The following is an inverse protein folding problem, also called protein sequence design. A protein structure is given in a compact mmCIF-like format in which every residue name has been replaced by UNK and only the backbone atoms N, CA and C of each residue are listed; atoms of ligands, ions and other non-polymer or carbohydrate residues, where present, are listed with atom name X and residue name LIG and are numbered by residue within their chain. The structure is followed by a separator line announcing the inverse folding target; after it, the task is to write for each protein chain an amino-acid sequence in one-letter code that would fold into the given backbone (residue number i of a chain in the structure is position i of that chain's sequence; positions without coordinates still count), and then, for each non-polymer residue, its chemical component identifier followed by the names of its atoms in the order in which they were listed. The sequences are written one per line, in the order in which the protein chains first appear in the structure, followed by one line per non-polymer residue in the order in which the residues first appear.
data_IF_738691168630
#
_entry.id   IF_738691168630
#
_cell.length_a   1.000
_cell.length_b   1.000
_cell.length_c   1.000
_cell.angle_alpha   90.00
_cell.angle_beta   90.00
_cell.angle_gamma   90.00
#
_symmetry.space_group_name_H-M   'P 1'
#
loop_
_entity.id
_entity.type
_entity.pdbx_description
1 polymer ?
#
# COMPACT_ATOMS: atom_id res chain seq x y z
N UNK A 1 12.18 2.25 6.46
CA UNK A 1 12.46 0.89 6.08
C UNK A 1 12.27 1.27 4.10
N UNK A 2 12.93 1.16 3.49
CA UNK A 2 13.21 0.76 2.49
C UNK A 2 12.25 0.07 1.59
N UNK A 3 11.37 0.83 0.80
CA UNK A 3 10.19 0.01 -0.54
C UNK A 3 10.65 -1.09 -1.38
N UNK A 4 10.08 -2.10 -1.22
CA UNK A 4 10.18 -3.22 -2.06
C UNK A 4 9.11 -3.45 -2.98
N UNK A 5 8.19 -3.20 -2.68
CA UNK A 5 6.97 -3.57 -3.54
C UNK A 5 6.13 -2.42 -4.25
N UNK A 6 5.20 -2.43 -5.02
CA UNK A 6 4.22 -1.41 -5.50
C UNK A 6 2.86 -2.32 -5.01
N UNK A 7 1.84 -1.23 -5.35
CA UNK A 7 0.32 -1.72 -4.97
C UNK A 7 -0.84 -0.90 -5.45
N UNK A 8 -1.88 -1.38 -5.28
CA UNK A 8 -2.85 -0.39 -5.54
C UNK A 8 -3.61 -0.28 -4.78
N UNK A 9 -4.13 1.33 -4.10
CA UNK A 9 -4.93 1.26 -2.95
C UNK A 9 -6.28 1.24 -3.65
N UNK A 10 -7.36 1.21 -3.62
CA UNK A 10 -8.92 1.69 -4.10
C UNK A 10 -9.49 2.34 -2.61
N UNK A 11 -9.21 3.68 -2.66
CA UNK A 11 -9.77 4.57 -1.85
C UNK A 11 -11.23 4.84 -2.37
N UNK A 12 -12.31 4.17 -1.39
CA UNK A 12 -13.71 5.00 -1.83
C UNK A 12 -13.70 6.74 -1.07
N UNK A 13 -14.38 7.64 -1.59
CA UNK A 13 -14.98 8.86 -1.60
C UNK A 13 -16.50 9.19 -2.16
N UNK A 14 -16.10 10.26 -1.24
CA UNK A 14 -17.97 10.83 -1.17
C UNK A 14 -18.32 10.95 -2.99
N UNK A 15 -16.74 10.95 -3.61
CA UNK A 15 -17.10 10.88 -5.28
C UNK A 15 -17.01 9.72 -5.76
N UNK A 16 -17.08 8.31 -5.13
CA UNK A 16 -16.95 7.34 -5.86
C UNK A 16 -15.40 7.10 -5.50
N UNK A 17 -15.33 5.98 -6.51
CA UNK A 17 -13.81 4.66 -6.35
C UNK A 17 -12.44 5.46 -6.57
N UNK A 18 -11.47 5.83 -5.93
CA UNK A 18 -10.23 6.55 -6.81
C UNK A 18 -9.01 5.18 -6.59
N UNK A 19 -8.64 5.11 -7.37
CA UNK A 19 -7.49 4.12 -7.82
C UNK A 19 -6.04 4.85 -7.49
N UNK A 20 -5.54 4.51 -6.42
CA UNK A 20 -3.62 4.96 -5.91
C UNK A 20 -2.50 4.32 -6.25
N UNK A 21 -1.43 4.41 -6.83
CA UNK A 21 -0.51 3.34 -7.14
C UNK A 21 0.51 3.81 -5.60
N UNK A 22 1.14 2.75 -4.71
CA UNK A 22 1.70 3.11 -3.53
C UNK A 22 2.69 2.28 -3.60
N UNK A 23 4.05 2.68 -3.33
CA UNK A 23 5.31 1.84 -2.53
C UNK A 23 5.27 1.63 -1.70
N UNK A 24 5.54 0.06 -0.89
CA UNK A 24 5.50 -0.66 0.16
C UNK A 24 6.77 -1.61 0.27
N UNK A 25 6.59 -1.91 1.89
CA UNK A 25 7.42 -2.39 2.19
C UNK A 25 6.74 -3.87 3.04
N UNK A 26 7.10 -5.31 3.42
CA UNK A 26 6.44 -6.06 3.65
C UNK A 26 6.69 -5.96 4.94
N UNK A 27 6.28 -5.54 6.30
CA UNK A 27 6.51 -6.81 7.47
C UNK A 27 6.02 -8.18 7.85
N UNK A 28 6.44 -8.90 8.56
CA UNK A 28 5.59 -10.11 9.40
C UNK A 28 3.59 -9.88 9.05
N UNK A 29 3.04 -8.31 9.94
CA UNK A 29 1.95 -8.33 10.07
C UNK A 29 1.26 -7.74 9.11
N UNK A 30 1.75 -6.69 8.20
CA UNK A 30 1.69 -5.64 7.36
C UNK A 30 1.89 -5.34 5.77
N UNK A 31 1.31 -5.20 5.19
CA UNK A 31 2.03 -4.40 3.90
C UNK A 31 1.84 -2.44 4.51
N UNK A 32 2.94 -1.78 4.32
CA UNK A 32 3.20 -0.56 4.86
C UNK A 32 3.76 0.56 4.16
N UNK A 33 2.76 2.01 3.50
CA UNK A 33 3.43 2.50 2.48
C UNK A 33 3.87 3.44 3.47
N UNK A 34 3.31 3.79 4.75
CA UNK A 34 3.96 5.14 5.89
C UNK A 34 3.46 4.33 7.51
N UNK A 35 3.96 4.99 8.74
CA UNK A 35 3.64 4.05 9.32
C UNK A 35 2.18 4.78 9.88
N UNK A 36 1.63 5.16 9.52
CA UNK A 36 -0.04 5.17 9.52
C UNK A 36 -0.87 5.20 8.65
N UNK A 37 -0.27 3.94 7.86
CA UNK A 37 -1.19 3.75 6.26
C UNK A 37 -0.44 2.24 6.12
N UNK A 38 -1.19 1.36 6.62
CA UNK A 38 -0.50 0.20 6.33
C UNK A 38 -1.98 -0.68 6.44
N UNK A 39 -1.63 -2.31 5.97
CA UNK A 39 -2.90 -2.79 5.51
C UNK A 39 -2.72 -4.10 5.95
N UNK A 40 -3.67 -5.03 6.06
CA UNK A 40 -3.53 -6.28 6.35
C UNK A 40 -2.73 -7.30 5.11
N UNK A 41 -2.07 -8.25 5.41
CA UNK A 41 -1.33 -9.10 4.08
C UNK A 41 -2.58 -9.87 3.67
N UNK A 42 -3.27 -10.37 4.29
CA UNK A 42 -4.45 -11.56 3.83
C UNK A 42 -5.78 -11.15 3.19
N UNK A 43 -6.18 -9.88 3.90
CA UNK A 43 -7.65 -9.27 3.65
C UNK A 43 -7.22 -7.98 2.90
N UNK A 44 -5.95 -7.77 3.01
CA UNK A 44 -5.63 -5.69 2.02
C UNK A 44 -6.20 -4.86 3.06
N UNK A 45 -7.25 -5.02 3.97
CA UNK A 45 -7.80 -3.90 4.75
C UNK A 45 -7.16 -3.64 5.62
N UNK A 46 -7.00 -2.09 5.23
CA UNK A 46 -6.31 -0.83 6.44
C UNK A 46 -6.22 -1.30 7.84
N UNK A 47 -5.36 -0.99 8.51
CA UNK A 47 -5.43 -1.78 10.16
C UNK A 47 -4.89 -0.28 10.39
N UNK A 48 -6.31 0.07 11.43
CA UNK A 48 -6.49 0.86 12.55
C UNK A 48 -7.40 2.08 11.95
N UNK A 49 -8.23 1.57 11.20
CA UNK A 49 -9.11 3.06 10.78
C UNK A 49 -10.68 2.23 11.00
N UNK A 50 -11.63 2.98 11.39
CA UNK A 50 -13.29 2.61 10.43
C UNK A 50 -13.25 1.81 9.37
N UNK A 51 -14.01 0.50 9.53
CA UNK A 51 -13.75 0.12 7.95
C UNK A 51 -14.90 1.10 6.96
N UNK A 52 -13.58 1.00 5.75
CA UNK A 52 -14.54 1.40 4.75
C UNK A 52 -13.25 2.25 3.51
N UNK A 53 -12.77 2.84 4.49
CA UNK A 53 -11.81 4.03 3.20
C UNK A 53 -10.76 3.94 2.47
N UNK A 54 -10.26 2.51 2.70
CA UNK A 54 -9.18 2.24 1.69
C UNK A 54 -8.81 0.73 1.85
N UNK A 55 -8.90 0.06 0.47
CA UNK A 55 -8.17 -1.25 0.30
C UNK A 55 -7.16 -1.40 -0.63
N UNK A 56 -5.96 -2.14 0.10
CA UNK A 56 -5.05 -2.53 -0.81
C UNK A 56 -5.23 -3.63 -1.93
N UNK A 57 -5.04 -3.80 -3.03
CA UNK A 57 -5.46 -4.58 -4.10
C UNK A 57 -3.86 -5.79 -3.54
N UNK A 58 -4.25 -6.84 -3.24
CA UNK A 58 -3.45 -7.96 -3.10
C UNK A 58 -2.73 -8.19 -4.50
N UNK A 59 -4.11 -8.87 -4.75
CA UNK A 59 -3.00 -9.26 -6.44
C UNK A 59 -3.06 -8.16 -7.49
N UNK A 60 -2.45 -6.75 -6.97
CA UNK A 60 -1.70 -5.86 -7.63
C UNK A 60 -0.17 -5.37 -7.29
N UNK A 61 -0.01 -6.42 -6.08
CA UNK A 61 1.26 -6.35 -5.45
C UNK A 61 2.51 -6.74 -6.42
N UNK A 62 3.42 -6.36 -6.27
CA UNK A 62 4.61 -6.06 -7.31
C UNK A 62 5.88 -6.13 -6.69
N UNK A 63 6.73 -6.68 -6.98
CA UNK A 63 8.21 -6.69 -6.46
C UNK A 63 8.61 -5.41 -7.19
N UNK A 64 9.20 -4.26 -6.54
CA UNK A 64 10.52 -3.57 -7.12
C UNK A 64 11.25 -4.11 -8.16
N UNK A 65 11.89 -3.72 -9.02
CA UNK A 65 13.26 -4.11 -9.76
C UNK A 65 14.41 -3.55 -8.52
N UNK A 66 15.38 -5.11 -8.46
CA UNK A 66 16.36 -4.63 -7.52
C UNK A 66 17.18 -3.20 -8.23
N UNK A 67 17.67 -2.74 -7.78
CA UNK A 67 18.37 -1.52 -7.89
C UNK A 67 17.93 -0.01 -7.99
N UNK A 68 16.22 -0.01 -8.20
CA UNK A 68 15.77 1.42 -8.43
C UNK A 68 15.81 1.61 -6.73
N UNK A 69 16.77 2.88 -6.49
CA UNK A 69 16.83 3.62 -5.03
C UNK A 69 16.03 4.18 -4.89
N UNK A 70 14.90 4.02 -3.84
CA UNK A 70 13.89 4.73 -3.74
C UNK A 70 13.96 5.96 -3.44
N UNK A 71 14.92 6.62 -3.03
CA UNK A 71 15.02 8.30 -2.71
C UNK A 71 15.39 9.16 -3.51
N UNK A 72 15.43 8.35 -4.71
CA UNK A 72 15.88 9.54 -5.88
C UNK A 72 14.69 10.59 -6.29
N UNK A 73 14.30 11.47 -4.99
CA UNK A 73 14.01 12.50 -5.30
C UNK A 73 14.99 14.00 -6.28
N UNK A 74 14.68 13.93 -7.45
CA UNK A 74 15.38 15.32 -8.30
C UNK A 74 14.41 15.92 -7.85
#
# INVERSE_FOLDING_TARGET
MVKTHTGTVEVTTALGKVRKKVRLYRTEKAWVNTPRESWSPETGLRNGGTMRTSVLLLDSIRALPVGENPDRDD
#
